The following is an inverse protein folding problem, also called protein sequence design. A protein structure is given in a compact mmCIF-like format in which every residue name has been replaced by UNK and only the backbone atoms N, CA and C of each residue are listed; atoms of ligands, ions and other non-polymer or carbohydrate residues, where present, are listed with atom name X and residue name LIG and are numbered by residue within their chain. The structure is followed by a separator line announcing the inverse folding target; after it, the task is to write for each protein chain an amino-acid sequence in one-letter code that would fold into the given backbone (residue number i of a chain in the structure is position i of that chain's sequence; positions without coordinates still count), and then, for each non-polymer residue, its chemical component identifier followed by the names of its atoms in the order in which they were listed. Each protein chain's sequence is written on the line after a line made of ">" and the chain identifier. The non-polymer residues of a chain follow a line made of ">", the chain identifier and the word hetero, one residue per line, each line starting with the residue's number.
data_IF_676928444680
#
_entry.id   IF_676928444680
#
_cell.length_a   1.000
_cell.length_b   1.000
_cell.length_c   1.000
_cell.angle_alpha   90.00
_cell.angle_beta   90.00
_cell.angle_gamma   90.00
#
_symmetry.space_group_name_H-M   'P 1'
#
loop_
_entity.id
_entity.type
_entity.pdbx_description
1 polymer ?
#
# COMPACT_ATOMS: atom_id res chain seq x y z
N UNK A 1 -19.37 -4.31 2.06
CA UNK A 1 -18.42 -4.51 3.07
C UNK A 1 -16.86 -5.45 2.38
N UNK A 2 -16.20 -5.20 2.48
CA UNK A 2 -14.66 -5.44 2.14
C UNK A 2 -14.46 -6.73 2.73
N UNK A 3 -13.90 -7.84 1.91
CA UNK A 3 -13.73 -9.15 2.24
C UNK A 3 -12.12 -9.31 2.20
N UNK A 4 -11.12 -9.81 3.08
CA UNK A 4 -10.05 -9.50 3.23
C UNK A 4 -9.39 -10.93 3.62
N UNK A 5 -8.82 -11.13 3.00
CA UNK A 5 -7.68 -12.22 2.72
C UNK A 5 -6.44 -12.17 3.25
N UNK A 6 -6.09 -12.88 4.29
CA UNK A 6 -4.48 -12.47 5.28
C UNK A 6 -3.87 -13.91 4.86
N UNK A 7 -2.62 -13.89 4.03
CA UNK A 7 -1.61 -14.36 4.14
C UNK A 7 -0.25 -13.88 4.77
N UNK A 8 0.19 -14.23 5.93
CA UNK A 8 1.47 -14.53 6.68
C UNK A 8 2.60 -14.87 5.77
N UNK A 9 3.33 -13.82 6.35
CA UNK A 9 5.02 -14.69 5.54
C UNK A 9 6.55 -14.24 7.16
N UNK A 10 6.94 -15.17 6.84
CA UNK A 10 8.08 -14.94 7.92
C UNK A 10 9.12 -13.99 7.46
N UNK A 11 8.47 -12.21 7.44
CA UNK A 11 9.56 -11.91 6.59
C UNK A 11 10.75 -10.85 7.75
N UNK A 12 11.28 -11.83 8.43
CA UNK A 12 12.32 -11.32 9.54
C UNK A 12 13.37 -12.65 9.16
N UNK A 13 13.23 -13.58 8.21
CA UNK A 13 13.81 -14.26 7.63
C UNK A 13 14.92 -13.46 6.30
N UNK A 14 14.49 -12.46 5.86
CA UNK A 14 14.72 -11.38 4.94
C UNK A 14 14.75 -12.56 3.37
N UNK A 15 14.04 -13.21 3.23
CA UNK A 15 14.30 -14.07 2.20
C UNK A 15 12.35 -14.15 1.40
N UNK A 16 12.75 -13.14 0.36
CA UNK A 16 11.43 -12.96 -1.13
C UNK A 16 10.72 -14.26 -1.04
N UNK A 17 10.99 -15.76 -1.09
CA UNK A 17 10.46 -16.50 -1.59
C UNK A 17 9.03 -16.73 -0.72
N UNK A 18 9.34 -16.51 0.55
CA UNK A 18 7.86 -17.05 1.04
C UNK A 18 7.19 -15.45 1.03
N UNK A 19 7.56 -14.44 0.21
CA UNK A 19 6.61 -13.28 0.06
C UNK A 19 5.83 -13.61 -1.29
N UNK A 20 6.73 -14.77 -2.04
CA UNK A 20 6.34 -14.75 -3.48
C UNK A 20 5.48 -15.88 -3.29
N UNK A 21 5.72 -17.02 -2.49
CA UNK A 21 4.72 -18.09 -2.04
C UNK A 21 3.16 -17.55 -1.62
N UNK A 22 3.32 -16.87 -0.83
CA UNK A 22 2.07 -16.34 -0.12
C UNK A 22 0.92 -15.18 -1.11
N UNK A 23 2.02 -14.79 -1.76
CA UNK A 23 1.56 -13.69 -3.42
C UNK A 23 0.65 -14.90 -4.62
N UNK A 24 1.55 -16.10 -4.68
CA UNK A 24 0.64 -17.23 -5.28
C UNK A 24 -0.45 -18.02 -4.58
N UNK A 25 -0.37 -17.98 -3.58
CA UNK A 25 -1.56 -19.04 -2.44
C UNK A 25 -2.88 -17.71 -3.12
N UNK A 26 -2.48 -16.39 -3.03
CA UNK A 26 -3.61 -15.23 -2.70
C UNK A 26 -3.93 -15.21 -4.58
N UNK A 27 -3.53 -16.08 -5.79
CA UNK A 27 -3.49 -15.65 -6.95
C UNK A 27 -4.55 -17.16 -7.29
N UNK A 28 -4.18 -18.70 -6.28
CA UNK A 28 -4.40 -19.29 -6.38
C UNK A 28 -6.21 -19.13 -5.91
N UNK A 29 -6.24 -19.03 -4.47
CA UNK A 29 -7.38 -18.23 -3.84
C UNK A 29 -8.21 -17.50 -4.98
N UNK A 30 -7.89 -17.09 -5.28
CA UNK A 30 -8.49 -15.66 -6.37
C UNK A 30 -9.06 -16.16 -7.68
N UNK A 31 -8.38 -17.43 -8.41
CA UNK A 31 -9.16 -18.24 -9.26
C UNK A 31 -10.39 -18.57 -8.92
N UNK A 32 -10.57 -19.24 -7.87
CA UNK A 32 -11.56 -20.17 -6.72
C UNK A 32 -13.25 -19.06 -7.07
N UNK A 33 -12.74 -17.77 -6.88
CA UNK A 33 -13.64 -17.07 -6.56
C UNK A 33 -14.72 -16.27 -7.57
N UNK A 34 -16.00 -16.20 -7.38
CA UNK A 34 -16.57 -15.52 -8.50
C UNK A 34 -16.28 -13.90 -8.76
N UNK A 35 -16.65 -13.68 -9.85
CA UNK A 35 -16.09 -12.68 -10.81
C UNK A 35 -16.36 -11.44 -9.92
N UNK A 36 -17.57 -11.11 -9.47
CA UNK A 36 -17.79 -10.19 -8.70
C UNK A 36 -17.48 -9.85 -7.17
N UNK A 37 -16.38 -10.50 -6.92
CA UNK A 37 -15.89 -11.32 -4.92
C UNK A 37 -13.93 -11.40 -5.75
N UNK A 38 -13.57 -11.10 -6.92
CA UNK A 38 -11.99 -11.22 -7.34
C UNK A 38 -11.32 -9.96 -6.19
N UNK A 39 -10.23 -10.79 -5.96
CA UNK A 39 -9.09 -9.98 -5.07
C UNK A 39 -8.51 -9.19 -5.95
N UNK A 40 -8.68 -7.77 -5.99
CA UNK A 40 -8.05 -6.72 -7.37
C UNK A 40 -7.25 -6.11 -6.70
N UNK A 41 -6.65 -6.19 -5.37
CA UNK A 41 -5.60 -5.81 -4.92
C UNK A 41 -4.63 -6.09 -4.08
N UNK A 42 -3.77 -6.06 -3.91
CA UNK A 42 -2.91 -6.77 -2.49
C UNK A 42 -1.98 -5.84 -1.63
N UNK A 43 -1.78 -5.23 -0.46
CA UNK A 43 -1.06 -4.40 0.24
C UNK A 43 -0.38 -5.38 1.22
N UNK A 44 1.12 -4.82 0.67
CA UNK A 44 2.34 -5.35 1.42
C UNK A 44 2.90 -4.40 2.22
N UNK A 45 2.99 -4.12 3.34
CA UNK A 45 3.68 -3.40 4.02
C UNK A 45 5.17 -3.37 4.05
N UNK A 46 5.90 -3.97 3.07
CA UNK A 46 7.05 -4.50 3.13
C UNK A 46 7.91 -4.10 1.71
N UNK A 47 9.49 -4.59 1.61
CA UNK A 47 10.31 -3.97 0.36
C UNK A 47 10.89 -5.45 -0.46
N UNK A 48 9.44 -6.86 -0.58
CA UNK A 48 10.57 -7.99 -0.56
C UNK A 48 11.31 -7.61 -2.06
N UNK A 49 11.05 -6.90 -3.36
CA UNK A 49 11.64 -6.38 -4.52
C UNK A 49 13.32 -5.99 -4.18
N UNK A 50 13.18 -5.72 -2.83
CA UNK A 50 14.79 -4.83 -2.44
C UNK A 50 15.66 -5.80 -2.65
N UNK A 51 17.05 -5.86 -3.23
CA UNK A 51 17.67 -6.51 -3.10
C UNK A 51 18.49 -6.27 -2.26
N UNK A 52 18.76 -4.79 -1.44
CA UNK A 52 19.15 -4.77 -0.18
C UNK A 52 18.92 -4.99 1.21
N UNK A 53 17.29 -5.70 1.18
CA UNK A 53 16.51 -5.69 2.36
C UNK A 53 16.53 -7.37 2.06
N UNK A 54 16.26 -8.26 1.17
CA UNK A 54 15.74 -9.26 0.91
C UNK A 54 16.99 -10.45 0.23
N UNK A 55 16.62 -11.34 0.19
CA UNK A 55 17.13 -12.29 -0.21
C UNK A 55 16.18 -13.03 -1.60
N UNK A 56 16.38 -13.62 -3.12
CA UNK A 56 15.75 -14.48 -4.16
C UNK A 56 14.39 -13.35 -4.51
N UNK A 57 14.96 -12.20 -4.66
CA UNK A 57 14.05 -10.40 -5.15
C UNK A 57 13.27 -11.03 -6.42
N UNK A 58 13.68 -12.10 -7.39
CA UNK A 58 13.41 -12.72 -8.67
C UNK A 58 12.70 -13.24 -8.65
N UNK A 59 12.45 -14.33 -7.36
CA UNK A 59 10.92 -14.99 -6.98
C UNK A 59 9.84 -13.46 -7.05
N UNK A 60 9.83 -12.87 -6.12
CA UNK A 60 8.71 -11.66 -5.52
C UNK A 60 8.56 -11.35 -7.01
N UNK A 61 9.70 -10.65 -7.92
CA UNK A 61 9.35 -10.13 -8.53
C UNK A 61 8.53 -10.85 -10.22
N UNK A 62 8.97 -12.07 -10.28
CA UNK A 62 7.99 -13.24 -10.83
C UNK A 62 6.44 -13.29 -10.50
N UNK A 63 6.40 -13.39 -9.19
CA UNK A 63 5.18 -13.67 -8.59
C UNK A 63 4.28 -12.34 -8.94
N UNK A 64 4.86 -11.40 -8.30
CA UNK A 64 3.91 -9.89 -8.35
C UNK A 64 3.85 -9.65 -10.09
N UNK A 65 4.62 -9.80 -10.89
CA UNK A 65 4.68 -10.06 -12.83
C UNK A 65 3.40 -11.03 -13.29
N UNK A 66 3.36 -12.45 -12.50
CA UNK A 66 2.14 -13.06 -12.70
C UNK A 66 0.41 -12.59 -11.68
N UNK A 67 0.54 -11.41 -10.70
CA UNK A 67 -0.69 -10.58 -10.64
C UNK A 67 -0.71 -10.05 -11.07
N UNK A 68 0.17 -9.21 -12.03
CA UNK A 68 -0.15 -8.04 -12.29
C UNK A 68 -0.96 -8.77 -14.11
N UNK A 69 -0.37 -9.45 -14.43
CA UNK A 69 -1.04 -10.30 -15.46
C UNK A 69 -2.54 -10.84 -15.16
N UNK A 70 -2.78 -11.49 -14.22
CA UNK A 70 -4.15 -11.67 -13.59
C UNK A 70 -5.15 -10.30 -13.24
N UNK A 71 -4.23 -9.03 -13.32
CA UNK A 71 -5.58 -8.20 -13.18
C UNK A 71 -5.30 -7.61 -12.01
N UNK A 72 -4.51 -8.45 -10.82
CA UNK A 72 -4.19 -7.97 -9.51
C UNK A 72 -2.84 -6.90 -9.07
N UNK A 73 -3.40 -6.06 -8.47
CA UNK A 73 -3.13 -4.69 -7.85
C UNK A 73 -2.11 -5.29 -6.53
N UNK A 74 -0.62 -5.33 -6.97
CA UNK A 74 -0.05 -4.79 -5.81
C UNK A 74 0.52 -3.96 -5.25
N UNK A 75 0.63 -3.44 -4.10
CA UNK A 75 1.11 -2.30 -3.26
C UNK A 75 1.80 -2.80 -2.21
N UNK A 76 3.40 -2.08 -2.68
CA UNK A 76 4.26 -2.36 -1.28
C UNK A 76 5.13 -1.07 -1.42
N UNK A 77 5.89 -0.86 0.08
CA UNK A 77 6.12 0.30 0.36
C UNK A 77 7.54 0.36 -1.01
N UNK A 78 7.87 -0.23 -1.84
CA UNK A 78 8.34 0.42 -3.25
C UNK A 78 7.70 0.81 -3.98
N UNK A 79 6.12 1.31 -4.08
CA UNK A 79 5.86 1.21 -4.99
C UNK A 79 4.19 0.69 -5.15
N UNK A 80 3.73 1.08 -6.29
CA UNK A 80 2.20 0.51 -6.62
C UNK A 80 2.91 -0.18 -8.59
N UNK A 81 3.34 -1.61 -7.89
CA UNK A 81 4.01 -2.01 -9.40
C UNK A 81 4.78 -1.70 -10.02
N UNK A 82 4.72 -1.40 -11.37
CA UNK A 82 5.29 -0.90 -12.73
C UNK A 82 4.59 0.98 -12.75
N UNK A 83 3.27 0.97 -12.14
CA UNK A 83 2.30 1.85 -12.89
C UNK A 83 1.17 2.24 -11.71
N UNK A 84 1.30 3.78 -11.28
CA UNK A 84 1.97 4.78 -11.06
C UNK A 84 3.24 4.46 -10.41
N UNK A 85 4.36 5.08 -10.61
CA UNK A 85 5.53 5.19 -10.18
C UNK A 85 6.08 4.64 -8.72
N UNK A 86 5.19 6.03 -7.72
CA UNK A 86 5.82 5.58 -5.99
C UNK A 86 4.40 6.41 -5.52
N UNK A 87 4.12 4.96 -4.53
CA UNK A 87 3.55 5.55 -3.18
C UNK A 87 4.54 6.23 -2.13
N UNK A 88 4.33 7.75 -1.53
CA UNK A 88 5.04 8.33 -0.94
C UNK A 88 4.49 8.11 0.43
N UNK A 89 5.08 8.24 1.53
CA UNK A 89 4.58 9.04 2.85
C UNK A 89 4.63 10.05 3.00
N UNK A 90 3.39 10.41 3.77
CA UNK A 90 3.47 12.31 4.47
C UNK A 90 3.83 12.15 6.06
N UNK A 91 5.11 11.74 6.46
CA UNK A 91 5.69 12.09 7.41
C UNK A 91 5.42 12.59 8.50
N UNK A 92 4.89 13.95 8.38
CA UNK A 92 4.84 15.36 9.03
C UNK A 92 3.73 15.40 8.96
N UNK A 93 2.42 15.42 9.79
CA UNK A 93 1.64 16.25 10.32
C UNK A 93 1.90 17.68 10.93
N UNK A 94 2.09 18.64 11.11
CA UNK A 94 1.80 19.93 11.37
C UNK A 94 1.42 20.49 12.68
N UNK A 95 -0.19 19.86 12.41
CA UNK A 95 -1.29 20.07 13.70
C UNK A 95 -2.00 18.60 13.10
N UNK A 96 -1.16 17.51 14.45
CA UNK A 96 -2.18 16.45 14.40
C UNK A 96 -3.40 16.47 14.87
N UNK A 97 -4.22 17.95 15.39
CA UNK A 97 -5.58 18.06 14.58
C UNK A 97 -6.42 18.22 13.50
N UNK A 98 -5.84 18.48 12.60
CA UNK A 98 -5.95 18.55 11.39
C UNK A 98 -4.88 18.15 10.44
N UNK A 99 -5.13 16.52 10.66
CA UNK A 99 -4.11 15.51 10.05
C UNK A 99 -4.85 15.02 8.69
N UNK A 100 -5.94 15.10 9.10
CA UNK A 100 -6.78 14.91 7.42
C UNK A 100 -6.48 16.00 6.07
N UNK A 101 -5.90 17.11 6.38
CA UNK A 101 -5.85 18.46 6.08
C UNK A 101 -4.46 18.57 5.40
N UNK A 102 -4.58 18.81 3.85
CA UNK A 102 -3.49 18.06 3.18
C UNK A 102 -2.29 19.67 3.31
N UNK A 103 -3.26 20.71 3.49
CA UNK A 103 -2.62 21.82 3.98
C UNK A 103 -1.94 21.82 5.75
N UNK A 104 -1.93 21.11 6.23
CA UNK A 104 -1.29 20.42 7.93
C UNK A 104 -0.31 19.80 7.75
N UNK A 105 0.35 19.10 6.56
CA UNK A 105 0.79 17.73 6.15
C UNK A 105 2.36 18.51 5.18
N UNK A 106 3.46 18.27 5.71
CA UNK A 106 4.17 17.91 4.54
C UNK A 106 4.47 16.78 3.59
N UNK A 107 4.57 17.07 2.70
CA UNK A 107 4.48 15.81 1.66
C UNK A 107 6.05 15.33 1.15
N UNK A 108 6.12 14.25 1.45
CA UNK A 108 7.37 13.46 1.27
C UNK A 108 8.37 12.99 2.08
N UNK A 109 9.45 12.72 2.67
CA UNK A 109 10.33 12.65 3.49
C UNK A 109 11.59 14.31 3.13
N UNK A 110 11.59 14.61 4.15
CA UNK A 110 12.69 15.96 4.40
C UNK A 110 14.25 15.61 3.71
N UNK A 111 14.23 16.00 2.61
CA UNK A 111 15.89 15.99 1.81
C UNK A 111 16.90 16.42 2.83
N UNK A 112 18.00 16.19 3.34
CA UNK A 112 19.54 16.46 3.75
C UNK A 112 19.24 18.25 4.26
N UNK A 113 18.51 18.69 3.48
CA UNK A 113 18.50 20.11 3.59
C UNK A 113 16.85 20.56 3.77
N UNK A 114 16.52 19.77 4.13
CA UNK A 114 15.15 19.91 4.82
C UNK A 114 13.92 20.45 3.18
N UNK A 115 14.21 19.91 2.07
CA UNK A 115 13.39 20.42 1.00
C UNK A 115 12.73 19.08 1.05
N UNK A 116 11.30 18.74 0.64
CA UNK A 116 10.58 17.79 0.55
C UNK A 116 10.73 17.41 -1.01
N UNK A 117 10.85 16.29 -1.11
CA UNK A 117 11.39 15.97 -2.97
C UNK A 117 10.23 15.47 -3.00
N UNK A 118 9.40 15.47 -4.20
CA UNK A 118 8.04 15.03 -4.59
C UNK A 118 8.42 14.74 -5.65
N UNK A 119 8.67 13.21 -5.84
CA UNK A 119 8.60 12.46 -7.39
C UNK A 119 7.86 12.38 -7.96
N UNK A 120 7.90 12.99 -9.40
CA UNK A 120 6.87 13.62 -10.23
C UNK A 120 6.07 11.94 -10.58
N UNK A 121 4.85 11.91 -10.52
CA UNK A 121 3.90 11.06 -10.76
C UNK A 121 3.75 9.93 -9.30
N UNK A 122 3.92 10.58 -7.94
CA UNK A 122 4.16 9.75 -6.60
C UNK A 122 2.55 10.60 -6.13
N UNK A 123 1.81 9.68 -5.28
CA UNK A 123 0.92 9.52 -4.90
C UNK A 123 1.37 9.60 -3.10
N UNK A 124 0.87 10.29 -2.73
CA UNK A 124 1.26 11.31 -1.27
C UNK A 124 0.45 10.72 0.08
N UNK A 125 0.68 9.65 0.37
CA UNK A 125 -0.15 8.98 1.60
C UNK A 125 -0.11 9.32 2.90
N UNK A 126 -1.31 9.78 3.33
CA UNK A 126 -1.54 9.78 5.14
C UNK A 126 -1.11 8.45 6.06
N UNK A 127 0.27 9.07 6.25
CA UNK A 127 0.98 8.02 7.42
C UNK A 127 1.16 8.17 9.01
N UNK A 128 0.92 9.24 9.43
CA UNK A 128 1.00 9.50 10.60
C UNK A 128 0.07 9.97 10.91
N UNK A 129 -0.35 9.64 12.89
CA UNK A 129 -1.04 10.16 13.51
C UNK A 129 -2.71 9.36 13.13
N UNK A 130 -2.55 8.29 12.99
CA UNK A 130 -3.18 6.94 12.46
C UNK A 130 -3.52 5.90 13.79
N UNK A 131 -4.92 5.76 13.74
CA UNK A 131 -5.99 4.95 14.80
C UNK A 131 -5.71 3.27 14.17
N UNK A 132 -4.93 2.58 14.50
CA UNK A 132 -5.17 1.13 13.77
C UNK A 132 -5.97 0.25 14.86
N UNK A 133 -6.67 -0.90 14.52
CA UNK A 133 -7.39 -1.83 15.19
C UNK A 133 -5.97 -2.66 15.28
N UNK A 134 -5.55 -3.33 16.48
CA UNK A 134 -4.77 -4.18 17.43
C UNK A 134 -5.79 -5.19 17.73
N UNK A 135 -4.73 -6.52 17.81
CA UNK A 135 -5.39 -7.48 19.00
C UNK A 135 -3.75 -7.37 19.32
N UNK A 136 -3.87 -7.17 20.75
CA UNK A 136 -3.01 -7.11 21.89
C UNK A 136 -2.27 -8.74 22.84
N UNK A 137 -3.46 -8.92 22.80
CA UNK A 137 -3.44 -10.77 22.76
C UNK A 137 -4.80 -11.99 22.25
N UNK A 138 -4.63 -13.01 22.00
CA UNK A 138 -5.18 -13.74 21.42
C UNK A 138 -6.93 -13.74 21.89
N UNK A 139 -7.38 -12.84 20.73
CA UNK A 139 -9.06 -12.70 21.14
C UNK A 139 -9.12 -11.14 22.19
N UNK A 140 -8.42 -10.72 22.16
CA UNK A 140 -8.12 -9.45 22.86
C UNK A 140 -7.76 -8.43 22.08
N UNK A 141 -9.34 -7.35 21.52
CA UNK A 141 -9.30 -6.03 20.45
C UNK A 141 -8.89 -4.98 20.93
N UNK A 142 -8.40 -4.34 20.27
CA UNK A 142 -8.36 -2.71 20.63
C UNK A 142 -7.89 -1.83 19.66
N UNK A 143 -7.95 -0.47 19.83
CA UNK A 143 -7.29 0.70 19.04
C UNK A 143 -6.11 0.88 19.93
N UNK A 144 -4.73 1.03 18.63
CA UNK A 144 -3.28 2.02 18.88
C UNK A 144 -3.63 2.85 18.13
N UNK A 145 -2.89 4.27 18.73
CA UNK A 145 -2.71 5.25 18.09
C UNK A 145 -1.31 5.69 17.54
N UNK A 146 -0.91 5.58 17.05
CA UNK A 146 0.28 5.88 16.36
C UNK A 146 0.86 7.25 16.00
N UNK A 147 1.53 8.15 16.17
CA UNK A 147 1.71 9.57 16.22
C UNK A 147 2.99 9.51 15.40
N UNK A 148 3.73 9.02 15.31
CA UNK A 148 4.83 8.66 13.94
C UNK A 148 4.94 7.03 13.50
N UNK A 149 4.23 7.60 11.74
CA UNK A 149 4.13 6.46 10.88
C UNK A 149 4.83 6.09 9.96
N UNK A 150 4.50 5.68 8.84
CA UNK A 150 5.62 5.20 7.93
C UNK A 150 4.65 5.01 6.88
N UNK A 151 4.74 4.20 5.56
CA UNK A 151 4.73 4.21 4.33
C UNK A 151 3.60 2.89 4.69
N UNK A 152 4.33 1.70 5.42
CA UNK A 152 3.71 0.89 5.88
C UNK A 152 2.40 1.20 6.09
N UNK A 153 1.79 2.17 6.64
CA UNK A 153 0.81 2.65 7.41
C UNK A 153 -0.17 3.14 5.94
N UNK A 154 0.35 3.59 5.01
CA UNK A 154 0.04 4.31 3.64
C UNK A 154 -0.61 3.26 2.74
N UNK A 155 0.53 2.00 2.93
CA UNK A 155 -0.16 1.00 1.96
C UNK A 155 -1.76 0.02 1.95
N UNK A 156 -1.58 0.04 3.25
CA UNK A 156 -3.81 -0.45 3.36
C UNK A 156 -4.13 0.65 3.46
N UNK A 157 -3.97 1.59 3.80
CA UNK A 157 -4.68 2.84 3.33
C UNK A 157 -5.18 2.76 2.31
N UNK A 158 -4.29 3.17 1.23
CA UNK A 158 -4.23 3.18 -0.07
C UNK A 158 -5.48 1.85 -0.85
N UNK A 159 -5.00 1.20 -0.31
CA UNK A 159 -5.69 -0.27 -0.92
C UNK A 159 -7.10 -0.20 -0.32
N UNK A 160 -7.59 0.18 0.70
CA UNK A 160 -9.19 0.54 1.36
C UNK A 160 -9.49 1.98 0.26
N UNK A 161 -8.62 3.34 0.49
CA UNK A 161 -9.78 4.26 -0.80
C UNK A 161 -9.46 3.64 -2.10
N UNK A 162 -8.85 2.29 -2.80
CA UNK A 162 -9.08 1.46 -3.89
C UNK A 162 -10.41 0.79 -4.24
N UNK A 163 -10.16 -0.18 -2.99
CA UNK A 163 -11.68 -0.30 -2.71
C UNK A 163 -12.94 -0.27 -2.66
N UNK A 164 -13.41 1.16 -1.89
CA UNK A 164 -14.23 2.61 -2.80
C UNK A 164 -14.43 2.68 -3.77
N UNK A 165 -13.21 2.97 -4.79
CA UNK A 165 -13.26 2.97 -5.91
C UNK A 165 -14.13 2.25 -6.72
N UNK A 166 -13.56 0.61 -6.78
CA UNK A 166 -14.24 -0.20 -7.39
C UNK A 166 -15.95 -0.57 -6.66
N UNK A 167 -16.11 -0.15 -5.58
CA UNK A 167 -17.37 -0.07 -5.16
C UNK A 167 -18.34 0.61 -5.90
N UNK A 168 -17.56 1.89 -5.98
CA UNK A 168 -19.10 3.04 -6.89
C UNK A 168 -18.74 2.52 -8.41
N UNK A 169 -17.55 2.04 -9.20
CA UNK A 169 -17.58 1.20 -10.58
C UNK A 169 -16.85 -0.14 -10.24
N UNK A 170 -17.31 -1.16 -10.31
CA UNK A 170 -16.74 -2.48 -10.44
C UNK A 170 -15.86 -2.53 -11.36
N UNK A 171 -16.11 -1.81 -12.68
CA UNK A 171 -15.64 -2.81 -13.74
C UNK A 171 -14.32 -1.77 -14.08
N UNK A 172 -13.68 -1.01 -13.42
CA UNK A 172 -12.57 -0.47 -13.45
C UNK A 172 -11.43 -1.41 -13.13
N UNK A 173 -10.38 -1.25 -13.89
CA UNK A 173 -8.93 -2.05 -13.25
C UNK A 173 -7.93 -0.84 -11.89
N UNK A 174 -7.09 -1.85 -11.22
CA UNK A 174 -6.16 -0.81 -10.52
C UNK A 174 -5.22 -0.10 -11.35
N UNK A 175 -4.88 0.44 -12.27
CA UNK A 175 -4.39 0.93 -13.09
C UNK A 175 -5.31 2.59 -13.19
N UNK A 176 -6.53 2.01 -13.73
CA UNK A 176 -7.58 3.42 -14.23
C UNK A 176 -8.00 3.99 -12.56
N UNK A 177 -8.64 2.99 -11.32
CA UNK A 177 -8.24 3.70 -10.30
C UNK A 177 -7.22 4.56 -9.60
N UNK A 178 -5.87 3.96 -9.82
CA UNK A 178 -4.68 4.83 -9.54
C UNK A 178 -4.50 5.93 -10.43
N UNK A 179 -5.15 6.16 -11.54
CA UNK A 179 -4.72 7.40 -12.49
C UNK A 179 -5.86 8.31 -11.55
N UNK A 180 -6.93 7.62 -11.69
CA UNK A 180 -7.74 8.41 -10.70
C UNK A 180 -7.41 9.37 -9.71
N UNK A 181 -6.99 8.43 -8.65
CA UNK A 181 -6.44 9.27 -7.28
C UNK A 181 -5.58 10.16 -7.55
N UNK A 182 -4.51 10.17 -8.97
CA UNK A 182 -3.47 10.40 -8.84
C UNK A 182 -4.00 11.68 -9.51
N UNK A 183 -4.98 12.22 -10.52
CA UNK A 183 -5.27 12.95 -11.28
C UNK A 183 -5.92 14.35 -10.39
N UNK A 184 -6.69 13.36 -9.20
CA UNK A 184 -7.39 14.11 -8.06
C UNK A 184 -7.00 14.30 -7.09
N UNK A 185 -5.77 14.10 -6.46
CA UNK A 185 -4.98 14.12 -5.58
C UNK A 185 -4.68 16.27 -5.63
N UNK A 186 -4.67 16.49 -4.02
CA UNK A 186 -4.43 17.55 -4.16
C UNK A 186 -2.70 17.56 -4.72
N UNK A 187 -2.34 18.65 -5.80
CA UNK A 187 -1.30 18.91 -6.07
C UNK A 187 -0.35 20.09 -4.61
N UNK A 188 0.68 19.72 -4.24
CA UNK A 188 1.18 20.24 -2.87
C UNK A 188 2.00 21.37 -4.11
N UNK A 189 1.76 22.79 -3.59
CA UNK A 189 2.79 23.93 -3.65
C UNK A 189 4.15 23.76 -2.95
N UNK A 190 5.03 23.88 -3.38
CA UNK A 190 6.30 24.37 -2.74
C UNK A 190 5.72 25.53 -1.57
#
# INVERSE_FOLDING_TARGET
>A
DAHIYYAAWPSWLKDSRYAADALDWVLEQNEALPEGEKIRVVSVSAAPGSADMFQNTDLWNAAAARAEEAGVLVLTVEGAGTKPDRLMPYPAVLDPNARNAPAACRVGFPGEDGSSVLAKNALALPCSYRTTAEEYTAGQFGYTHYGQGGLSWGIPYCAGVMALGWQVDPTLTGDEIMRYLLSTAATGTD
#
